data_IF_214450126974
#
_entry.id   IF_214450126974
#
_cell.length_a   1.000
_cell.length_b   1.000
_cell.length_c   1.000
_cell.angle_alpha   90.00
_cell.angle_beta   90.00
_cell.angle_gamma   90.00
#
_symmetry.space_group_name_H-M   'P 1'
#
loop_
_entity.id
_entity.type
_entity.pdbx_description
1 polymer ?
#
# COMPACT_ATOMS: atom_id res chain seq x y z
N UNK A 1 -11.54 -34.04 -6.91
CA UNK A 1 -10.32 -32.91 -6.17
C UNK A 1 -11.75 -31.83 -5.88
N UNK A 2 -11.56 -31.57 -4.57
CA UNK A 2 -12.26 -30.02 -4.14
C UNK A 2 -11.32 -28.96 -4.52
N UNK A 3 -11.55 -27.82 -5.15
CA UNK A 3 -10.99 -27.03 -5.63
C UNK A 3 -10.11 -26.36 -4.38
N UNK A 4 -9.20 -25.77 -4.65
CA UNK A 4 -7.84 -26.01 -3.51
C UNK A 4 -8.89 -24.46 -2.63
N UNK A 5 -8.26 -24.32 -2.01
CA UNK A 5 -9.15 -23.36 -0.64
C UNK A 5 -8.18 -21.81 -1.02
N UNK A 6 -8.58 -20.80 -0.41
CA UNK A 6 -7.71 -19.86 -0.02
C UNK A 6 -6.57 -19.80 1.25
N UNK A 7 -6.96 -21.47 1.58
CA UNK A 7 -5.67 -21.53 2.79
C UNK A 7 -4.83 -22.21 2.43
N UNK A 8 -4.92 -23.16 1.19
CA UNK A 8 -3.98 -23.78 1.13
C UNK A 8 -3.37 -22.77 -0.51
N UNK A 9 -3.73 -22.01 -0.83
CA UNK A 9 -2.56 -20.92 -1.74
C UNK A 9 -2.32 -19.97 -1.52
N UNK A 10 -2.89 -19.10 -0.42
CA UNK A 10 -2.41 -17.69 0.07
C UNK A 10 -2.22 -17.88 1.62
N UNK A 11 -2.96 -18.23 2.44
CA UNK A 11 -3.24 -18.26 3.84
C UNK A 11 -1.74 -18.72 4.80
N UNK A 12 -1.92 -20.10 3.98
CA UNK A 12 -0.35 -21.37 4.86
C UNK A 12 0.88 -20.38 4.42
N UNK A 13 1.09 -19.35 3.45
CA UNK A 13 1.78 -18.32 3.66
C UNK A 13 1.96 -16.98 4.52
N UNK A 14 0.98 -16.88 5.06
CA UNK A 14 0.89 -16.06 6.43
C UNK A 14 1.96 -15.71 7.40
N UNK A 15 3.25 -15.32 7.11
CA UNK A 15 3.85 -15.66 8.56
C UNK A 15 2.51 -15.27 10.00
N UNK A 16 3.09 -16.37 11.20
CA UNK A 16 2.10 -16.23 12.67
C UNK A 16 2.35 -14.96 13.24
N UNK A 17 3.44 -14.29 13.28
CA UNK A 17 3.94 -13.14 14.07
C UNK A 17 3.31 -11.77 13.01
N UNK A 18 4.30 -11.54 12.48
CA UNK A 18 4.18 -10.44 11.92
C UNK A 18 2.78 -10.15 11.12
N UNK A 19 2.40 -11.71 10.80
CA UNK A 19 1.07 -11.40 9.36
C UNK A 19 1.77 -10.56 7.90
N UNK A 20 2.51 -10.35 7.53
CA UNK A 20 3.33 -10.33 6.60
C UNK A 20 3.50 -11.80 5.33
N UNK A 21 3.15 -11.24 4.39
CA UNK A 21 3.34 -12.64 3.23
C UNK A 21 4.94 -12.46 2.67
N UNK A 22 5.72 -13.64 2.41
CA UNK A 22 6.99 -13.42 1.66
C UNK A 22 6.72 -13.56 0.33
N UNK A 23 8.14 -12.76 -0.19
CA UNK A 23 8.43 -11.92 -1.48
C UNK A 23 8.10 -13.49 -2.31
N UNK A 24 8.67 -14.64 -2.00
CA UNK A 24 8.73 -15.45 -2.52
C UNK A 24 8.75 -16.61 -1.87
N UNK A 25 7.51 -16.67 -2.05
CA UNK A 25 6.94 -18.30 -0.70
C UNK A 25 7.14 -19.70 -1.38
N UNK A 26 8.00 -19.73 -2.48
CA UNK A 26 8.77 -21.06 -2.72
C UNK A 26 10.12 -21.16 -2.24
N UNK A 27 10.94 -20.08 -1.54
CA UNK A 27 11.97 -19.90 -0.54
C UNK A 27 11.49 -20.38 0.38
N UNK A 28 11.93 -21.20 0.91
CA UNK A 28 12.19 -21.68 2.47
C UNK A 28 12.79 -20.64 3.36
N UNK A 29 13.76 -20.27 2.97
CA UNK A 29 14.83 -18.72 3.53
C UNK A 29 14.57 -17.56 3.37
N UNK A 30 13.34 -17.36 2.65
CA UNK A 30 12.92 -16.02 2.37
C UNK A 30 12.60 -14.91 3.60
N UNK A 31 13.99 -13.74 3.71
CA UNK A 31 13.42 -13.71 4.56
C UNK A 31 12.56 -11.91 4.31
N UNK A 32 12.20 -11.55 3.15
CA UNK A 32 11.63 -10.31 2.09
C UNK A 32 9.85 -10.94 2.34
N UNK A 33 9.70 -9.66 3.09
CA UNK A 33 8.24 -9.18 2.72
C UNK A 33 8.54 -7.99 1.68
N UNK A 34 7.68 -8.12 0.32
CA UNK A 34 7.39 -6.68 -0.24
C UNK A 34 6.04 -6.06 0.02
N UNK A 35 5.77 -4.44 0.51
CA UNK A 35 4.88 -4.01 0.81
C UNK A 35 3.42 -4.22 -0.23
N UNK A 36 3.79 -4.07 -1.42
CA UNK A 36 2.38 -4.23 -2.26
C UNK A 36 2.18 -5.52 -3.02
N UNK A 37 3.13 -6.56 -2.84
CA UNK A 37 2.59 -8.17 -2.38
C UNK A 37 1.78 -8.45 -1.10
N UNK A 38 2.02 -7.82 0.12
CA UNK A 38 1.38 -8.43 0.82
C UNK A 38 0.03 -7.36 0.89
N UNK A 39 0.03 -6.50 0.54
CA UNK A 39 -1.07 -5.66 0.36
C UNK A 39 -2.46 -6.38 -0.67
N UNK A 40 -1.81 -7.13 -1.84
CA UNK A 40 -2.53 -7.31 -2.67
C UNK A 40 -3.33 -8.95 -1.72
N UNK A 41 -2.42 -9.66 -1.13
CA UNK A 41 -2.54 -10.91 -0.40
C UNK A 41 -3.89 -10.50 0.58
N UNK A 42 -3.40 -9.42 1.27
CA UNK A 42 -4.53 -8.48 2.39
C UNK A 42 -6.03 -8.26 1.39
N UNK A 43 -5.59 -7.86 0.20
CA UNK A 43 -6.76 -7.22 -0.76
C UNK A 43 -8.05 -8.72 -0.72
N UNK A 44 -7.44 -9.91 -1.37
CA UNK A 44 -7.81 -11.12 -1.25
C UNK A 44 -8.34 -11.71 -0.34
N UNK A 45 -8.06 -11.59 0.84
CA UNK A 45 -8.20 -11.96 2.73
C UNK A 45 -9.41 -11.54 2.56
N UNK A 46 -9.48 -9.67 2.35
CA UNK A 46 -10.42 -9.35 3.01
C UNK A 46 -11.89 -9.19 1.97
N UNK A 47 -11.71 -9.30 0.78
CA UNK A 47 -12.64 -9.36 -0.37
C UNK A 47 -13.47 -10.66 -0.01
N UNK A 48 -12.89 -11.85 0.28
CA UNK A 48 -13.47 -13.41 1.14
C UNK A 48 -14.06 -12.99 2.08
N UNK A 49 -13.62 -11.98 3.33
CA UNK A 49 -14.03 -11.69 4.38
C UNK A 49 -15.74 -11.16 3.91
N UNK A 50 -15.25 -10.12 3.02
CA UNK A 50 -16.62 -9.42 2.33
C UNK A 50 -18.01 -10.44 1.85
N UNK A 51 -17.35 -11.21 1.02
CA UNK A 51 -18.41 -12.46 0.26
C UNK A 51 -18.74 -12.73 1.18
N UNK A 52 -18.32 -13.45 2.73
CA UNK A 52 -18.21 -14.61 3.54
C UNK A 52 -19.68 -14.02 4.19
N UNK A 53 -19.31 -12.69 4.52
CA UNK A 53 -20.13 -12.09 5.58
C UNK A 53 -21.72 -12.31 5.29
N UNK A 54 -22.19 -12.69 3.85
CA UNK A 54 -23.76 -12.79 3.27
C UNK A 54 -24.03 -13.89 3.63
N UNK A 55 -23.25 -15.19 3.94
CA UNK A 55 -23.82 -16.28 3.99
C UNK A 55 -23.96 -16.61 5.80
N UNK A 56 -24.88 -16.65 5.79
CA UNK A 56 -25.44 -16.93 7.59
C UNK A 56 -24.70 -18.27 8.31
N UNK A 57 -24.37 -19.18 7.82
CA UNK A 57 -23.22 -20.01 8.74
C UNK A 57 -21.72 -20.50 7.81
N UNK A 58 -21.42 -19.69 8.21
CA UNK A 58 -19.77 -19.57 7.72
C UNK A 58 -18.57 -20.25 8.73
N UNK A 59 -19.40 -20.74 9.64
CA UNK A 59 -18.37 -21.33 10.68
C UNK A 59 -17.31 -19.69 11.36
N UNK A 60 -17.56 -19.00 11.16
CA UNK A 60 -17.11 -17.64 11.45
C UNK A 60 -15.52 -17.71 10.60
N UNK A 61 -15.71 -18.08 9.61
CA UNK A 61 -14.36 -18.38 8.66
C UNK A 61 -14.46 -16.77 8.37
N UNK A 62 -15.55 -15.78 7.81
CA UNK A 62 -14.79 -14.46 7.91
C UNK A 62 -14.09 -13.49 8.22
N UNK A 63 -14.96 -13.98 9.66
CA UNK A 63 -13.99 -13.31 10.78
C UNK A 63 -12.49 -13.86 10.75
N UNK A 64 -11.95 -14.68 10.82
CA UNK A 64 -10.76 -15.12 10.27
C UNK A 64 -9.68 -14.60 9.51
N UNK A 65 -10.73 -14.60 8.54
CA UNK A 65 -10.29 -13.69 7.12
C UNK A 65 -10.00 -12.53 7.25
N UNK A 66 -11.02 -11.38 7.78
CA UNK A 66 -11.34 -10.27 8.17
C UNK A 66 -10.19 -9.63 8.97
N UNK A 67 -9.56 -10.52 10.36
CA UNK A 67 -8.68 -10.40 11.52
C UNK A 67 -7.23 -10.94 10.52
N UNK A 68 -7.14 -11.98 9.76
CA UNK A 68 -5.92 -12.29 9.38
C UNK A 68 -5.38 -10.50 8.46
N UNK A 69 -6.48 -9.92 7.68
CA UNK A 69 -5.98 -9.20 6.65
C UNK A 69 -5.93 -7.61 7.22
N UNK A 70 -6.56 -7.61 8.35
CA UNK A 70 -6.03 -6.57 9.15
C UNK A 70 -4.75 -6.66 9.47
N UNK A 71 -4.44 -8.03 10.45
CA UNK A 71 -2.99 -8.29 10.71
C UNK A 71 -1.56 -7.70 10.34
N UNK A 72 -2.13 -7.86 8.59
CA UNK A 72 -1.21 -7.84 7.42
C UNK A 72 -1.01 -6.17 7.30
N UNK A 73 -2.26 -5.80 7.41
CA UNK A 73 -2.13 -4.08 7.37
C UNK A 73 -1.43 -3.24 8.04
N UNK A 74 -1.60 -3.84 9.50
CA UNK A 74 -1.46 -3.40 10.45
C UNK A 74 0.43 -3.89 10.66
N UNK A 75 0.82 -4.54 10.03
CA UNK A 75 2.34 -5.46 10.50
C UNK A 75 3.32 -3.92 9.50
N UNK A 76 2.11 -4.00 8.33
CA UNK A 76 2.93 -2.61 7.28
C UNK A 76 2.92 -1.61 7.60
N UNK A 77 1.91 -0.99 8.49
CA UNK A 77 2.02 0.45 8.75
C UNK A 77 2.77 0.09 10.24
N UNK A 78 2.78 -0.01 11.41
CA UNK A 78 3.91 -0.58 12.39
C UNK A 78 5.47 -0.34 11.75
N UNK A 79 5.64 -1.13 10.66
CA UNK A 79 6.86 -1.48 9.74
C UNK A 79 7.36 0.38 9.19
N UNK A 80 6.34 0.99 8.46
CA UNK A 80 6.35 2.36 8.45
C UNK A 80 6.40 3.39 9.02
N UNK A 81 5.93 3.16 10.32
CA UNK A 81 5.95 4.39 11.43
C UNK A 81 6.90 3.88 12.42
N UNK A 82 7.85 2.52 12.05
CA UNK A 82 9.39 2.87 12.67
C UNK A 82 10.19 3.87 11.67
N UNK A 83 9.91 4.46 10.31
CA UNK A 83 10.53 5.08 9.47
C UNK A 83 9.69 6.30 9.82
N UNK A 84 9.41 7.02 10.13
CA UNK A 84 8.66 8.22 10.49
C UNK A 84 9.26 9.55 10.31
N UNK A 85 10.44 9.14 11.36
CA UNK A 85 11.98 9.96 10.59
C UNK A 85 12.31 10.75 9.23
N UNK A 86 12.47 9.30 8.84
CA UNK A 86 12.66 9.75 7.40
C UNK A 86 11.28 9.91 6.35
N UNK A 87 10.24 9.30 6.71
CA UNK A 87 9.14 10.58 6.16
C UNK A 87 8.96 11.68 6.05
N UNK A 88 9.02 11.94 7.71
CA UNK A 88 9.05 13.42 7.71
C UNK A 88 10.44 14.25 6.85
N UNK A 89 11.52 14.03 7.16
CA UNK A 89 12.88 14.32 6.13
C UNK A 89 11.98 14.42 4.54
N UNK A 90 11.29 13.15 4.23
CA UNK A 90 11.00 13.22 2.45
C UNK A 90 9.79 14.07 2.03
N UNK A 91 9.02 15.00 3.03
CA UNK A 91 8.46 16.33 2.89
C UNK A 91 8.98 16.94 1.82
N UNK A 92 10.24 17.28 2.10
CA UNK A 92 11.56 18.57 2.11
C UNK A 92 12.18 17.81 1.05
N UNK A 93 12.69 16.69 0.63
CA UNK A 93 13.56 16.43 0.29
C UNK A 93 13.03 15.87 -1.15
N UNK A 94 12.13 14.96 -0.74
CA UNK A 94 11.66 13.98 -2.04
C UNK A 94 12.19 12.85 -2.79
N UNK A 95 13.43 12.58 -1.92
CA UNK A 95 14.28 11.66 -3.21
C UNK A 95 14.69 10.38 -2.64
N UNK A 96 15.44 9.54 -3.02
CA UNK A 96 15.61 8.04 -2.58
C UNK A 96 16.15 8.04 -1.42
N UNK A 97 16.75 8.39 -0.47
CA UNK A 97 17.59 8.90 0.63
C UNK A 97 16.69 8.70 1.56
N UNK A 98 15.49 9.48 1.17
CA UNK A 98 14.48 9.61 2.54
C UNK A 98 13.03 9.15 2.35
N UNK A 99 13.08 8.35 1.16
CA UNK A 99 11.47 7.54 0.90
C UNK A 99 11.47 6.29 1.96
N UNK A 100 10.42 5.87 1.86
CA UNK A 100 10.05 4.95 2.78
C UNK A 100 10.47 3.47 2.23
N UNK A 101 10.90 2.63 2.84
CA UNK A 101 11.27 1.00 2.32
C UNK A 101 10.10 0.83 2.18
N UNK A 102 9.95 0.12 0.70
CA UNK A 102 8.97 -1.12 0.24
C UNK A 102 9.02 -2.84 0.63
N UNK A 103 10.41 -2.85 1.22
CA UNK A 103 10.28 -4.16 2.38
C UNK A 103 10.62 -3.60 3.53
N UNK A 104 10.02 -5.00 3.64
CA UNK A 104 10.50 -5.22 5.35
C UNK A 104 10.76 -6.80 5.30
N UNK A 105 11.00 -7.03 6.60
CA UNK A 105 11.49 -8.15 6.96
C UNK A 105 10.22 -9.10 7.21
N UNK A 106 10.18 -10.41 6.62
CA UNK A 106 8.86 -11.31 6.63
C UNK A 106 8.50 -11.51 8.03
N UNK A 107 9.51 -12.03 8.70
CA UNK A 107 9.31 -12.30 10.13
C UNK A 107 8.69 -11.09 11.29
N UNK A 108 9.87 -10.53 11.20
CA UNK A 108 9.78 -9.40 12.63
C UNK A 108 8.93 -8.32 11.93
N UNK A 109 8.57 -7.71 10.57
CA UNK A 109 7.98 -6.62 10.02
C UNK A 109 8.71 -5.25 10.08
N UNK A 110 10.04 -5.82 10.38
CA UNK A 110 10.95 -4.23 10.56
C UNK A 110 11.28 -4.05 8.78
N UNK A 111 11.79 -2.81 8.72
CA UNK A 111 12.11 -1.68 7.96
C UNK A 111 13.18 -2.39 7.11
N UNK A 112 13.43 -3.24 6.80
CA UNK A 112 14.76 -3.29 5.58
C UNK A 112 15.86 -2.23 5.00
N UNK A 113 16.80 -1.50 5.40
CA UNK A 113 17.46 -0.61 4.80
C UNK A 113 18.68 -1.18 4.26
N UNK A 114 18.05 -1.40 2.59
CA UNK A 114 19.06 -1.78 1.62
C UNK A 114 19.13 -0.39 0.90
N UNK A 115 20.60 0.11 0.42
CA UNK A 115 20.46 1.14 -0.57
C UNK A 115 20.69 0.95 -1.75
N UNK A 116 20.81 -0.17 -1.95
CA UNK A 116 20.81 -0.67 -3.58
C UNK A 116 19.35 -1.23 -3.85
N UNK A 117 18.55 -1.13 -2.85
CA UNK A 117 17.10 -1.25 -3.18
C UNK A 117 16.16 0.09 -3.73
N UNK A 118 15.54 -0.01 -4.95
CA UNK A 118 14.70 0.63 -5.53
C UNK A 118 13.35 0.89 -4.43
N UNK A 119 13.33 1.63 -3.59
CA UNK A 119 12.30 1.73 -2.22
C UNK A 119 11.57 2.58 -2.89
N UNK A 120 12.00 3.59 -3.50
CA UNK A 120 10.83 4.52 -4.27
C UNK A 120 10.12 4.37 -5.41
N UNK A 121 8.83 3.62 -4.42
CA UNK A 121 7.94 3.13 -5.41
C UNK A 121 5.95 4.32 -5.05
N UNK A 122 5.73 5.03 -5.15
CA UNK A 122 4.52 5.89 -5.02
C UNK A 122 3.11 5.11 -5.39
N UNK A 123 3.19 3.84 -6.13
CA UNK A 123 2.15 3.23 -6.26
C UNK A 123 2.42 2.05 -5.21
N UNK A 124 3.08 1.51 -4.59
CA UNK A 124 2.95 1.13 -2.99
C UNK A 124 2.46 1.70 -2.32
N UNK A 125 2.79 3.38 -1.93
CA UNK A 125 2.23 3.91 -0.46
C UNK A 125 0.71 4.15 -0.93
N UNK A 126 0.46 4.38 -2.48
CA UNK A 126 -1.07 4.23 -3.09
C UNK A 126 -1.82 3.56 -2.81
N UNK A 127 -1.59 2.82 -3.07
CA UNK A 127 -2.48 0.74 -2.64
C UNK A 127 -2.40 0.81 -1.39
N UNK A 128 -1.90 0.67 -0.70
CA UNK A 128 -1.83 0.87 1.00
C UNK A 128 -2.76 1.40 0.96
N UNK A 129 -2.82 3.20 0.99
CA UNK A 129 -3.89 3.46 1.21
C UNK A 129 -5.50 3.68 1.01
N UNK A 130 -5.51 2.97 -0.49
CA UNK A 130 -6.85 2.49 -1.23
C UNK A 130 -6.94 1.44 0.04
N UNK A 131 -6.66 0.25 0.01
CA UNK A 131 -6.91 -0.99 0.71
C UNK A 131 -7.00 -0.77 2.15
N UNK A 132 -6.69 0.45 2.64
CA UNK A 132 -6.85 0.56 4.06
C UNK A 132 -8.45 1.02 4.52
N UNK A 133 -8.46 2.32 3.27
CA UNK A 133 -9.73 2.94 3.34
C UNK A 133 -11.27 1.98 3.28
N UNK A 134 -10.74 0.81 2.17
CA UNK A 134 -11.62 0.12 1.62
C UNK A 134 -11.68 -0.29 2.86
N UNK A 135 -11.10 -0.97 4.06
CA UNK A 135 -11.01 -1.95 4.85
C UNK A 135 -11.85 -0.97 5.89
N UNK A 136 -11.24 -0.09 5.89
CA UNK A 136 -12.18 1.14 7.33
C UNK A 136 -13.71 1.01 6.76
N UNK A 137 -13.65 1.23 5.88
CA UNK A 137 -15.02 1.99 5.08
C UNK A 137 -16.59 0.40 5.18
N UNK A 138 -15.26 -0.67 4.96
CA UNK A 138 -16.23 -2.27 5.89
C UNK A 138 -16.34 -2.52 7.08
N UNK A 139 -16.00 -1.86 7.81
CA UNK A 139 -16.12 -2.03 9.79
C UNK A 139 -15.01 -2.59 9.89
N UNK A 140 -13.66 -2.73 9.20
CA UNK A 140 -12.44 -3.27 10.49
C UNK A 140 -11.34 -2.35 10.55
N UNK A 141 -11.02 -2.56 11.76
CA UNK A 141 -10.54 -1.27 12.67
C UNK A 141 -8.97 -1.89 12.10
N UNK A 142 -8.53 -0.97 11.39
CA UNK A 142 -6.76 -0.96 10.93
C UNK A 142 -5.90 -0.29 11.86
N UNK A 143 -6.67 1.48 12.24
CA UNK A 143 -5.88 1.99 12.69
C UNK A 143 -6.64 2.49 14.10
N UNK A 144 -5.34 1.92 15.26
CA UNK A 144 -6.17 1.97 16.82
C UNK A 144 -5.64 3.60 17.72
N UNK A 145 -4.39 4.08 17.21
CA UNK A 145 -4.32 5.42 18.01
C UNK A 145 -4.08 6.78 17.30
N UNK A 146 -4.11 7.80 18.16
CA UNK A 146 -3.55 9.17 17.68
C UNK A 146 -2.15 9.40 16.78
N UNK A 147 -1.43 8.51 17.69
CA UNK A 147 -0.04 8.58 16.42
C UNK A 147 -0.17 8.42 15.31
N UNK A 148 -0.92 6.54 15.45
CA UNK A 148 -1.20 6.12 14.00
C UNK A 148 -2.20 7.02 13.03
N UNK A 149 -3.02 7.66 13.27
CA UNK A 149 -3.71 8.57 12.59
C UNK A 149 -3.20 9.80 11.97
N UNK A 150 -1.83 10.38 13.07
CA UNK A 150 -0.75 10.94 12.56
C UNK A 150 -0.24 10.93 11.54
N UNK A 151 0.56 9.77 11.55
CA UNK A 151 1.18 9.16 10.45
C UNK A 151 0.51 8.80 9.22
N UNK A 152 -0.39 8.26 9.34
CA UNK A 152 -1.29 8.06 7.79
C UNK A 152 -2.05 9.35 7.48
N UNK A 153 -1.98 10.80 7.69
CA UNK A 153 -2.05 11.69 7.50
C UNK A 153 -0.52 12.23 6.88
N UNK A 154 0.59 11.73 7.66
CA UNK A 154 2.03 11.89 7.00
C UNK A 154 2.14 11.28 5.19
N UNK A 155 1.30 10.14 5.34
CA UNK A 155 1.24 9.30 4.06
C UNK A 155 0.54 10.04 2.69
N UNK A 156 -0.32 10.57 3.61
CA UNK A 156 -1.43 11.84 2.42
C UNK A 156 -0.41 12.71 1.94
N UNK A 157 0.95 13.58 2.63
CA UNK A 157 1.46 14.78 2.31
C UNK A 157 2.38 14.00 1.09
N UNK A 158 2.89 12.50 1.91
CA UNK A 158 3.40 12.00 0.76
C UNK A 158 3.00 11.77 -0.52
N UNK A 159 1.70 11.20 -0.96
CA UNK A 159 1.12 11.07 -2.05
C UNK A 159 0.65 12.68 -2.94
N UNK A 160 0.37 13.49 -2.10
CA UNK A 160 -0.07 14.83 -2.36
C UNK A 160 0.84 15.10 -3.92
N UNK A 161 2.42 14.80 -3.54
CA UNK A 161 3.51 15.14 -4.44
C UNK A 161 3.66 14.15 -5.45
N UNK A 162 2.88 13.15 -5.77
CA UNK A 162 3.88 12.16 -6.63
C UNK A 162 3.26 12.86 -8.18
N UNK A 163 2.37 13.09 -8.42
CA UNK A 163 2.39 13.99 -10.12
C UNK A 163 3.95 14.77 -10.20
N UNK A 164 5.20 15.03 -9.20
CA UNK A 164 6.13 15.73 -10.21
C UNK A 164 7.53 14.90 -9.43
N UNK A 165 7.48 13.32 -8.35
CA UNK A 165 8.12 13.07 -7.84
C UNK A 165 8.44 11.64 -9.38
N UNK A 166 9.55 11.57 -9.69
CA UNK A 166 9.42 10.41 -10.41
C UNK A 166 10.52 8.95 -9.86
N UNK A 167 9.83 8.16 -9.55
CA UNK A 167 9.98 7.05 -9.26
C UNK A 167 10.33 5.17 -9.71
N UNK A 168 10.42 4.31 -9.27
CA UNK A 168 10.56 3.39 -9.83
C UNK A 168 9.57 2.23 -10.71
N UNK A 169 8.28 2.68 -10.07
CA UNK A 169 6.71 2.47 -10.35
C UNK A 169 6.73 0.97 -10.31
N UNK A 170 5.68 0.36 -10.64
CA UNK A 170 5.67 -1.05 -9.96
C UNK A 170 6.73 -1.77 -10.63
N UNK A 171 6.87 -2.08 -11.29
CA UNK A 171 8.02 -2.64 -11.79
C UNK A 171 9.65 -2.77 -11.65
N UNK A 172 9.47 -1.87 -10.73
CA UNK A 172 11.24 -1.63 -9.67
C UNK A 172 12.51 -1.67 -10.78
N UNK A 173 11.90 -0.50 -11.66
CA UNK A 173 12.44 -0.30 -13.10
C UNK A 173 12.73 0.93 -13.60
N UNK A 174 12.12 2.12 -13.37
CA UNK A 174 12.03 2.93 -13.34
C UNK A 174 11.80 3.27 -15.05
N UNK A 175 13.04 3.31 -15.59
CA UNK A 175 13.11 3.60 -16.91
C UNK A 175 13.06 1.99 -18.04
N UNK A 176 12.30 2.40 -18.79
CA UNK A 176 12.37 1.30 -19.51
C UNK A 176 13.49 0.35 -19.99
N UNK A 177 15.04 0.89 -20.16
CA UNK A 177 15.65 0.02 -19.88
C UNK A 177 16.12 -0.21 -18.79
N UNK A 178 15.36 -0.20 -17.69
CA UNK A 178 16.71 -0.39 -16.22
C UNK A 178 17.71 0.02 -16.23
N UNK A 179 18.20 1.38 -16.51
CA UNK A 179 19.37 2.06 -16.22
C UNK A 179 19.25 3.08 -14.38
N UNK A 180 18.94 2.24 -13.61
CA UNK A 180 18.56 3.05 -12.01
C UNK A 180 18.29 4.45 -12.22
N UNK A 181 17.29 4.81 -13.08
CA UNK A 181 17.29 5.74 -12.92
C UNK A 181 15.78 5.78 -13.28
N UNK A 182 14.91 7.01 -12.20
CA UNK A 182 13.72 7.37 -11.89
C UNK A 182 12.82 7.90 -13.27
N UNK A 183 11.71 7.95 -13.38
CA UNK A 183 10.76 8.20 -14.51
C UNK A 183 8.96 8.57 -13.29
N UNK A 184 8.49 9.44 -14.11
CA UNK A 184 7.17 9.83 -13.77
C UNK A 184 6.33 8.95 -14.59
N UNK A 185 6.01 7.95 -13.57
CA UNK A 185 5.11 6.74 -13.95
C UNK A 185 3.72 7.05 -13.67
N UNK A 186 2.60 6.62 -14.69
CA UNK A 186 1.71 7.36 -14.66
C UNK A 186 0.58 6.31 -14.18
N UNK A 187 0.96 4.54 -13.65
CA UNK A 187 0.53 4.16 -12.19
C UNK A 187 0.58 4.51 -11.37
N UNK A 188 1.69 4.95 -11.31
CA UNK A 188 2.12 5.75 -9.56
C UNK A 188 1.11 7.11 -9.27
N UNK A 189 1.24 7.96 -10.20
CA UNK A 189 0.45 8.86 -10.19
C UNK A 189 -1.35 8.84 -10.26
N UNK A 190 -1.77 7.68 -10.95
CA UNK A 190 -2.83 7.03 -11.10
C UNK A 190 -3.14 6.55 -9.48
N UNK A 191 -2.67 5.64 -9.03
CA UNK A 191 -2.73 5.07 -7.24
C UNK A 191 -2.31 6.22 -6.57
N UNK A 192 -1.51 7.33 -6.65
CA UNK A 192 -1.97 8.27 -5.85
C UNK A 192 -3.37 9.40 -5.41
N UNK A 193 -3.70 9.82 -6.65
CA UNK A 193 -4.65 10.07 -7.53
C UNK A 193 -6.23 9.73 -6.56
N UNK A 194 -6.10 8.09 -6.81
CA UNK A 194 -6.80 7.32 -6.57
C UNK A 194 -6.77 7.36 -4.98
N UNK A 195 -5.57 7.10 -4.40
CA UNK A 195 -5.63 7.07 -2.75
C UNK A 195 -6.08 8.07 -2.29
N UNK A 196 -5.82 9.79 -2.85
CA UNK A 196 -6.37 10.49 -2.19
C UNK A 196 -7.77 11.26 -2.53
N UNK A 197 -9.02 10.23 -3.40
CA UNK A 197 -9.81 10.33 -3.86
C UNK A 197 -10.56 9.50 -2.42
N UNK A 198 -10.13 8.03 -1.93
CA UNK A 198 -10.53 7.20 -0.81
C UNK A 198 -10.75 8.05 0.46
N UNK A 199 -9.51 8.39 0.75
CA UNK A 199 -9.16 9.56 1.92
C UNK A 199 -9.96 10.38 1.79
N UNK A 200 -10.95 11.16 1.35
CA UNK A 200 -11.59 12.43 1.07
C UNK A 200 -12.59 12.34 2.19
N UNK A 201 -12.57 12.53 3.43
CA UNK A 201 -13.51 12.59 4.77
C UNK A 201 -13.84 11.45 5.05
N UNK A 202 -12.48 10.89 5.19
CA UNK A 202 -12.27 9.02 5.35
C UNK A 202 -11.95 9.71 7.17
N UNK A 203 -12.96 8.86 7.95
CA UNK A 203 -12.64 8.75 9.53
C UNK A 203 -12.13 7.70 9.50
N UNK A 204 -10.25 7.26 10.05
CA UNK A 204 -9.54 6.09 9.60
C UNK A 204 -10.12 5.24 11.12
N UNK A 205 -10.96 5.90 11.96
CA UNK A 205 -11.07 4.99 12.96
C UNK A 205 -12.40 4.62 12.97
N UNK A 206 -13.00 4.38 11.54
CA UNK A 206 -14.62 4.39 11.02
C UNK A 206 -15.75 5.28 11.88
N UNK A 207 -16.75 4.37 11.87
CA UNK A 207 -17.90 4.84 12.79
C UNK A 207 -17.95 5.45 14.08
N UNK A 208 -16.74 4.88 14.64
CA UNK A 208 -16.73 5.47 15.93
C UNK A 208 -15.43 7.00 16.18
N UNK A 209 -15.04 7.04 14.97
CA UNK A 209 -14.51 8.21 14.74
C UNK A 209 -14.61 9.92 15.16
N UNK A 210 -14.25 10.15 15.64
CA UNK A 210 -13.91 11.51 16.18
C UNK A 210 -13.74 12.51 15.13
N UNK A 211 -14.37 13.85 14.69
CA UNK A 211 -13.43 14.87 13.95
C UNK A 211 -11.91 15.16 13.88
N UNK A 212 -11.27 14.54 14.97
CA UNK A 212 -9.94 14.88 14.83
C UNK A 212 -9.48 13.43 14.13
N UNK A 213 -10.07 12.43 13.38
CA UNK A 213 -9.45 11.34 12.80
C UNK A 213 -9.83 11.49 11.61
N UNK A 214 -10.30 12.68 11.23
CA UNK A 214 -10.71 12.31 9.71
C UNK A 214 -9.43 13.19 8.88
N UNK A 215 -8.73 12.45 7.74
CA UNK A 215 -8.00 12.85 7.07
C UNK A 215 -8.45 13.65 6.39
N UNK A 216 -7.22 14.84 5.79
CA UNK A 216 -7.28 16.16 5.16
C UNK A 216 -6.53 16.09 3.70
N UNK A 217 -6.86 16.24 3.18
CA UNK A 217 -6.06 16.49 1.43
C UNK A 217 -6.24 17.81 1.46
N UNK A 218 -4.60 18.25 0.03
CA UNK A 218 -4.78 19.54 -0.52
C UNK A 218 -5.77 19.08 -1.76
N UNK A 219 -6.65 20.04 -2.34
CA UNK A 219 -7.68 20.29 -3.52
C UNK A 219 -6.76 20.26 -4.53
N UNK A 220 -5.54 20.85 -4.55
CA UNK A 220 -4.97 21.42 -5.72
C UNK A 220 -3.55 20.33 -5.96
N UNK A 221 -3.72 19.75 -4.81
CA UNK A 221 -2.87 18.68 -5.21
C UNK A 221 -3.58 17.47 -6.18
N UNK A 222 -4.90 17.02 -5.45
CA UNK A 222 -6.06 15.88 -6.37
C UNK A 222 -5.58 16.66 -7.88
N UNK A 223 -5.75 17.76 -7.88
CA UNK A 223 -5.95 18.36 -9.43
C UNK A 223 -4.86 18.43 -10.16
N UNK A 224 -3.81 18.92 -9.53
CA UNK A 224 -2.11 18.42 -10.39
C UNK A 224 -2.04 16.99 -10.73
N UNK A 225 -2.51 15.84 -9.86
CA UNK A 225 -2.22 14.52 -9.98
C UNK A 225 -3.01 14.22 -11.09
N UNK A 226 -4.12 14.80 -11.32
CA UNK A 226 -5.12 14.59 -12.34
C UNK A 226 -4.85 14.94 -13.74
N UNK A 227 -4.34 16.15 -13.25
CA UNK A 227 -3.66 16.99 -15.07
C UNK A 227 -2.55 16.33 -15.20
N UNK A 228 -1.42 16.17 -14.59
CA UNK A 228 -0.43 15.18 -14.87
C UNK A 228 -0.65 13.39 -15.30
N UNK A 229 -1.25 12.94 -14.89
CA UNK A 229 -1.84 11.59 -14.96
C UNK A 229 -2.28 11.59 -16.54
N UNK A 230 -3.35 13.12 -16.80
CA UNK A 230 -4.55 12.96 -17.91
C UNK A 230 -3.45 13.40 -19.55
N UNK A 231 -1.98 13.88 -18.99
CA UNK A 231 -0.77 14.05 -19.99
C UNK A 231 -0.17 13.14 -20.52
N UNK A 232 -0.11 12.41 -19.02
CA UNK A 232 1.00 10.57 -19.14
C UNK A 232 0.76 10.26 -20.03
N UNK A 233 -0.56 9.59 -20.15
CA UNK A 233 -1.65 8.58 -20.20
C UNK A 233 -1.66 8.70 -22.35
N UNK A 234 -1.73 7.92 -22.61
CA UNK A 234 -2.14 6.23 -22.47
C UNK A 234 -0.69 5.66 -22.03
N UNK A 235 0.38 6.64 -21.96
CA UNK A 235 1.87 6.07 -21.56
C UNK A 235 2.09 5.93 -19.77
N UNK A 236 3.11 4.67 -19.91
CA UNK A 236 2.93 4.50 -18.31
C UNK A 236 4.59 5.87 -18.09
N UNK A 237 5.04 6.34 -18.85
CA UNK A 237 6.42 6.72 -18.71
C UNK A 237 6.83 7.52 -20.10
N UNK A 238 8.24 8.25 -19.71
CA UNK A 238 9.19 9.07 -21.05
C UNK A 238 9.16 7.77 -21.98
N UNK A 239 9.52 6.78 -21.17
CA UNK A 239 10.52 5.77 -22.03
C UNK A 239 9.66 4.59 -21.90
N UNK A 240 8.55 4.50 -21.33
CA UNK A 240 7.46 3.42 -21.27
C UNK A 240 6.49 3.55 -22.14
N UNK A 241 5.72 2.46 -23.00
CA UNK A 241 4.72 2.24 -23.99
C UNK A 241 3.11 2.54 -22.73
N UNK A 242 2.21 2.01 -23.35
CA UNK A 242 0.98 1.56 -22.69
C UNK A 242 1.79 0.24 -21.96
N UNK A 243 0.87 -0.31 -20.89
CA UNK A 243 2.02 -1.17 -19.85
C UNK A 243 0.76 -1.86 -19.21
N UNK A 244 0.92 -3.04 -18.57
CA UNK A 244 -0.25 -3.69 -17.52
C UNK A 244 -0.57 -3.20 -16.62
N UNK A 245 0.61 -2.35 -15.91
CA UNK A 245 0.45 -1.41 -14.88
C UNK A 245 -0.61 -0.17 -14.91
N UNK A 246 -1.01 0.38 -16.34
CA UNK A 246 -2.19 1.15 -16.11
C UNK A 246 -3.45 0.41 -16.11
N UNK A 247 -3.92 -0.82 -15.45
CA UNK A 247 -4.65 -1.49 -15.51
C UNK A 247 -5.12 -2.11 -14.11
N UNK A 248 -5.34 -0.74 -13.22
CA UNK A 248 -5.96 -1.67 -11.50
C UNK A 248 -6.84 -2.78 -11.57
#
# INVERSE_FOLDING_TARGET
MPPPSVKDQILKYQHPISGLFPLNPKDPHCKFSHVRDSVYCATVLWALHRSLTRIDDDAGRHYELGQCAVKCMRAILIGWMQQSSRLEQFKKSQNLDTCLNSRLDYETGEPIDDPNYKNLQMDCVGLFVIQLAQMIASGLQVVYTRDEVAFMQNLVFYLERAYRIPDYGMWERGTKQNRNMVELNASSIGMAKAALECIAGLNVYGAEGSHSSILLMDIDAHSRNRIILSNLLPRESASKGCDASLMP
#
